data_IF_818882780496
#
_entry.id   IF_818882780496
#
_cell.length_a   1.000
_cell.length_b   1.000
_cell.length_c   1.000
_cell.angle_alpha   90.00
_cell.angle_beta   90.00
_cell.angle_gamma   90.00
#
_symmetry.space_group_name_H-M   'P 1'
#
loop_
_entity.id
_entity.type
_entity.pdbx_description
1 polymer ?
#
# COMPACT_ATOMS: atom_id res chain seq x y z
N UNK A 1 0.47 -30.82 -27.86
CA UNK A 1 0.07 -30.46 -26.17
C UNK A 1 0.64 -29.23 -25.92
N UNK A 2 1.91 -28.95 -26.13
CA UNK A 2 2.80 -27.85 -26.10
C UNK A 2 1.58 -26.64 -26.65
N UNK A 3 1.34 -26.64 -27.87
CA UNK A 3 1.05 -25.48 -29.02
C UNK A 3 -0.29 -25.10 -28.14
N UNK A 4 -1.41 -26.09 -27.94
CA UNK A 4 -2.65 -26.01 -27.13
C UNK A 4 -2.19 -25.04 -25.70
N UNK A 5 -1.67 -25.30 -24.79
CA UNK A 5 -1.34 -24.91 -23.44
C UNK A 5 -0.54 -23.34 -24.04
N UNK A 6 0.35 -22.99 -24.96
CA UNK A 6 0.73 -21.80 -25.07
C UNK A 6 -0.28 -20.79 -25.68
N UNK A 7 -1.13 -21.55 -26.50
CA UNK A 7 -2.15 -20.75 -27.19
C UNK A 7 -3.13 -20.49 -25.98
N UNK A 8 -3.90 -21.22 -24.82
CA UNK A 8 -4.30 -21.12 -23.62
C UNK A 8 -3.86 -19.45 -22.83
N UNK A 9 -1.89 -19.70 -22.47
CA UNK A 9 -1.56 -18.93 -21.62
C UNK A 9 -1.29 -17.82 -22.67
N UNK A 10 -0.96 -17.42 -23.79
CA UNK A 10 -1.24 -16.55 -24.54
C UNK A 10 -2.82 -15.68 -24.52
N UNK A 11 -3.98 -16.43 -24.83
CA UNK A 11 -5.11 -16.04 -24.69
C UNK A 11 -5.62 -15.16 -23.15
N UNK A 12 -5.00 -16.00 -22.21
CA UNK A 12 -5.09 -15.27 -20.98
C UNK A 12 -4.22 -13.83 -20.26
N UNK A 13 -3.19 -14.14 -20.94
CA UNK A 13 -2.25 -13.11 -21.12
C UNK A 13 -3.20 -11.88 -21.64
N UNK A 14 -3.76 -11.83 -22.90
CA UNK A 14 -4.29 -10.93 -23.56
C UNK A 14 -5.76 -10.55 -22.90
N UNK A 15 -6.27 -11.53 -22.51
CA UNK A 15 -7.52 -11.00 -21.48
C UNK A 15 -7.15 -10.49 -20.81
N UNK A 16 -6.15 -10.38 -19.94
CA UNK A 16 -5.91 -10.09 -18.84
C UNK A 16 -5.54 -8.55 -19.18
N UNK A 17 -4.31 -7.97 -20.17
CA UNK A 17 -4.41 -7.01 -20.88
C UNK A 17 -5.42 -6.20 -21.25
N UNK A 18 -5.99 -6.49 -21.89
CA UNK A 18 -7.16 -6.46 -22.55
C UNK A 18 -8.25 -6.13 -21.42
N UNK A 19 -8.34 -5.98 -20.30
CA UNK A 19 -9.39 -6.19 -18.96
C UNK A 19 -8.62 -4.78 -18.41
N UNK A 20 -7.27 -4.49 -17.91
CA UNK A 20 -7.32 -3.04 -17.66
C UNK A 20 -6.57 -2.52 -18.66
N UNK A 21 -6.56 -2.51 -19.94
CA UNK A 21 -6.64 -1.67 -21.24
C UNK A 21 -8.02 -1.12 -20.50
N UNK A 22 -9.26 -2.07 -21.16
CA UNK A 22 -10.70 -1.63 -20.62
C UNK A 22 -11.03 -0.61 -19.27
N UNK A 23 -10.31 -1.08 -18.54
CA UNK A 23 -10.62 -0.13 -16.95
C UNK A 23 -10.05 1.26 -17.35
N UNK A 24 -8.63 1.19 -17.94
CA UNK A 24 -7.99 2.56 -18.09
C UNK A 24 -9.09 3.37 -19.39
N UNK A 25 -9.67 2.92 -20.12
CA UNK A 25 -10.28 3.28 -20.99
C UNK A 25 -11.44 4.03 -20.53
N UNK A 26 -12.28 3.07 -19.43
CA UNK A 26 -13.86 3.53 -18.66
C UNK A 26 -13.18 4.25 -17.83
N UNK A 27 -12.11 4.71 -17.11
CA UNK A 27 -11.49 5.52 -15.75
C UNK A 27 -11.59 7.02 -17.36
N UNK A 28 -10.83 6.90 -17.99
CA UNK A 28 -10.75 8.37 -18.31
C UNK A 28 -11.84 8.40 -18.93
N UNK A 29 -12.58 8.25 -20.15
CA UNK A 29 -14.47 8.45 -20.69
C UNK A 29 -15.34 9.34 -19.16
N UNK A 30 -15.35 8.31 -17.93
CA UNK A 30 -16.05 8.63 -17.10
C UNK A 30 -15.52 9.49 -16.25
N UNK A 31 -14.46 9.86 -16.04
CA UNK A 31 -13.73 10.89 -15.28
C UNK A 31 -13.57 12.29 -15.67
N UNK A 32 -12.83 12.06 -16.89
CA UNK A 32 -12.48 13.51 -17.60
C UNK A 32 -13.64 14.34 -17.72
N UNK A 33 -14.88 14.27 -17.97
CA UNK A 33 -15.66 15.06 -18.23
C UNK A 33 -16.26 16.43 -16.70
N UNK A 34 -15.76 15.72 -15.65
CA UNK A 34 -16.02 16.59 -13.94
C UNK A 34 -14.91 17.25 -14.54
N UNK A 35 -13.38 16.82 -14.88
CA UNK A 35 -12.06 17.67 -14.58
C UNK A 35 -12.01 18.70 -15.58
N UNK A 36 -12.99 18.65 -16.64
CA UNK A 36 -13.24 19.23 -17.76
C UNK A 36 -14.08 20.57 -17.46
N UNK A 37 -15.30 20.20 -16.80
CA UNK A 37 -16.48 20.85 -16.11
C UNK A 37 -15.59 21.84 -14.75
N UNK A 38 -15.29 21.13 -13.85
CA UNK A 38 -14.61 21.32 -12.90
C UNK A 38 -13.60 22.86 -12.82
N UNK A 39 -12.44 22.31 -14.15
CA UNK A 39 -11.36 22.88 -14.06
C UNK A 39 -10.30 21.96 -13.36
N UNK A 40 -9.16 21.53 -13.77
CA UNK A 40 -8.08 21.02 -13.12
C UNK A 40 -7.33 21.49 -12.60
N UNK A 41 -7.30 22.67 -12.23
CA UNK A 41 -6.44 23.02 -10.82
C UNK A 41 -7.49 23.34 -9.96
N UNK A 42 -8.76 23.66 -9.73
CA UNK A 42 -9.80 23.80 -8.88
C UNK A 42 -10.04 22.54 -8.28
N UNK A 43 -9.85 21.14 -8.80
CA UNK A 43 -9.96 19.72 -9.39
C UNK A 43 -8.73 19.20 -7.90
N UNK A 44 -7.57 19.29 -8.32
CA UNK A 44 -7.01 19.02 -8.01
C UNK A 44 -6.09 19.92 -6.84
N UNK A 45 -6.13 20.87 -6.78
CA UNK A 45 -5.53 21.90 -6.15
C UNK A 45 -7.03 22.45 -4.99
N UNK A 46 -7.86 21.97 -4.78
CA UNK A 46 -8.98 22.65 -4.14
C UNK A 46 -8.82 21.64 -2.65
N UNK A 47 -9.46 22.82 -1.50
CA UNK A 47 -8.78 22.22 -0.21
C UNK A 47 -10.03 21.91 0.76
N UNK A 48 -11.19 21.76 -0.37
CA UNK A 48 -12.65 21.44 0.47
C UNK A 48 -13.53 20.64 -0.45
N UNK A 49 -14.03 19.51 -0.19
CA UNK A 49 -15.02 18.81 -0.82
C UNK A 49 -16.16 18.70 -0.38
N UNK A 50 -17.32 19.39 -0.74
CA UNK A 50 -18.69 19.29 0.04
C UNK A 50 -19.36 19.37 -1.36
N UNK A 51 -19.63 17.65 -1.83
CA UNK A 51 -19.93 17.31 -2.99
C UNK A 51 -21.88 17.43 -3.07
N UNK A 52 -22.56 17.39 -1.88
CA UNK A 52 -23.74 17.33 -1.55
C UNK A 52 -24.28 18.44 -0.95
N UNK A 53 -23.41 19.82 -1.37
CA UNK A 53 -23.64 21.04 -0.85
C UNK A 53 -24.60 21.86 -1.63
N UNK A 54 -25.53 22.83 -1.24
CA UNK A 54 -26.00 23.76 -1.91
C UNK A 54 -25.23 24.26 -3.28
N UNK A 55 -23.49 24.59 -2.79
CA UNK A 55 -22.72 25.06 -3.85
C UNK A 55 -21.71 24.05 -3.97
N UNK A 56 -21.91 23.29 -4.67
CA UNK A 56 -21.04 22.01 -4.79
C UNK A 56 -19.59 22.26 -5.12
N UNK A 57 -18.62 21.63 -3.93
CA UNK A 57 -17.42 21.99 -4.00
C UNK A 57 -16.46 20.80 -4.33
N UNK A 58 -15.50 20.12 -4.95
CA UNK A 58 -14.83 18.59 -5.53
C UNK A 58 -13.44 19.32 -5.45
N UNK A 59 -12.48 19.93 -4.64
CA UNK A 59 -11.36 19.80 -4.31
C UNK A 59 -11.03 18.74 -3.56
N UNK A 60 -9.85 18.04 -4.40
CA UNK A 60 -9.46 16.72 -3.73
C UNK A 60 -7.71 16.83 -3.11
N UNK A 61 -7.25 17.72 -2.91
CA UNK A 61 -5.94 17.96 -2.28
C UNK A 61 -5.93 17.35 -0.99
N UNK A 62 -6.80 17.66 -0.13
CA UNK A 62 -6.87 17.18 1.32
C UNK A 62 -6.40 15.79 0.98
N UNK A 63 -7.12 14.98 0.24
CA UNK A 63 -7.02 13.20 0.05
C UNK A 63 -6.38 12.33 -0.70
N UNK A 64 -5.43 13.61 -1.68
CA UNK A 64 -4.18 13.10 -2.16
C UNK A 64 -2.93 13.15 -1.39
N UNK A 65 -2.85 14.55 0.02
CA UNK A 65 -2.35 14.55 0.77
C UNK A 65 -2.22 13.70 1.61
N UNK A 66 -3.28 13.26 1.85
CA UNK A 66 -3.37 11.95 3.04
C UNK A 66 -3.30 10.42 3.13
N UNK A 67 -3.65 10.40 1.45
CA UNK A 67 -3.07 9.06 0.84
C UNK A 67 -1.57 8.84 0.67
N UNK A 68 -0.70 10.20 0.40
CA UNK A 68 1.00 9.92 0.61
C UNK A 68 1.43 9.84 1.92
N UNK A 69 0.79 10.15 2.89
CA UNK A 69 1.08 10.43 4.32
C UNK A 69 0.72 9.49 4.94
N UNK A 70 0.13 9.21 4.96
CA UNK A 70 -0.58 7.48 5.15
C UNK A 70 0.10 6.65 4.62
N UNK A 71 0.14 6.71 3.69
CA UNK A 71 1.14 5.32 2.67
C UNK A 71 3.15 5.90 3.30
N UNK A 72 3.49 6.98 3.52
CA UNK A 72 4.53 7.06 3.60
C UNK A 72 4.66 6.86 5.33
N UNK A 73 3.94 6.71 5.98
CA UNK A 73 3.91 6.64 6.98
C UNK A 73 4.07 5.35 7.40
N UNK A 74 3.08 4.43 7.04
CA UNK A 74 2.78 2.80 6.77
C UNK A 74 4.30 2.04 6.54
N UNK A 75 4.51 2.88 5.37
CA UNK A 75 5.95 2.42 4.98
C UNK A 75 6.98 2.53 6.01
N UNK A 76 7.54 3.80 6.86
CA UNK A 76 7.81 4.07 7.87
C UNK A 76 8.42 3.43 8.78
N UNK A 77 6.87 2.58 9.39
CA UNK A 77 6.46 1.78 10.37
C UNK A 77 6.53 0.26 9.52
N UNK A 78 6.28 -0.05 8.98
CA UNK A 78 5.87 -1.55 8.47
C UNK A 78 7.35 -2.07 7.98
N UNK A 79 7.79 -1.31 6.79
CA UNK A 79 9.09 -2.10 6.19
C UNK A 79 10.40 -2.49 7.34
N UNK A 80 10.90 -1.07 7.97
CA UNK A 80 11.87 -1.59 8.92
C UNK A 80 11.40 -2.72 9.74
N UNK A 81 10.53 -2.94 10.48
CA UNK A 81 9.76 -4.24 11.26
C UNK A 81 10.05 -5.11 10.35
N UNK A 82 9.43 -5.04 9.04
CA UNK A 82 9.40 -6.54 8.03
C UNK A 82 10.40 -6.96 7.81
N UNK A 83 11.43 -6.06 7.52
CA UNK A 83 12.93 -5.99 6.92
C UNK A 83 13.27 -6.88 8.10
N UNK A 84 13.59 -6.33 9.57
CA UNK A 84 14.37 -7.02 10.18
C UNK A 84 13.51 -8.10 10.60
N UNK A 85 12.15 -8.13 10.90
CA UNK A 85 11.79 -9.73 11.07
C UNK A 85 12.07 -10.89 10.10
N UNK A 86 12.17 -10.32 8.66
CA UNK A 86 12.91 -11.10 7.86
C UNK A 86 14.12 -11.99 7.49
N UNK A 87 15.17 -10.69 8.27
CA UNK A 87 16.84 -11.11 9.05
C UNK A 87 16.54 -12.40 9.50
N UNK A 88 15.91 -11.79 10.81
CA UNK A 88 15.77 -12.66 11.93
C UNK A 88 15.49 -14.22 11.45
N UNK A 89 14.03 -14.37 10.55
CA UNK A 89 13.77 -15.77 10.12
C UNK A 89 14.40 -16.59 9.17
N UNK A 90 15.25 -15.47 8.62
CA UNK A 90 16.57 -16.17 7.54
C UNK A 90 17.48 -16.96 8.13
N UNK A 91 17.52 -15.81 9.44
CA UNK A 91 19.30 -16.09 9.58
C UNK A 91 19.30 -16.74 10.61
N UNK A 92 19.10 -16.47 11.96
CA UNK A 92 18.57 -16.51 13.45
C UNK A 92 17.54 -17.76 13.67
N UNK A 93 16.94 -17.72 13.64
CA UNK A 93 15.66 -18.37 13.62
C UNK A 93 15.56 -19.39 14.04
N UNK A 94 15.62 -20.71 14.99
CA UNK A 94 15.26 -21.98 15.34
C UNK A 94 14.47 -21.98 14.26
N UNK A 95 14.59 -23.30 13.22
CA UNK A 95 13.42 -24.18 12.35
C UNK A 95 12.33 -24.45 13.23
N UNK A 96 11.88 -24.46 14.71
CA UNK A 96 10.65 -24.88 14.95
C UNK A 96 9.81 -23.29 14.81
N UNK A 97 10.93 -22.06 15.40
CA UNK A 97 10.07 -20.79 15.55
C UNK A 97 9.79 -20.61 14.72
N UNK A 98 10.83 -20.80 13.40
CA UNK A 98 10.44 -20.28 11.98
C UNK A 98 9.46 -20.53 11.21
N UNK A 99 9.10 -22.19 11.35
CA UNK A 99 8.02 -22.70 10.67
C UNK A 99 6.65 -21.77 11.86
N UNK A 100 6.64 -21.75 12.98
CA UNK A 100 5.92 -21.50 13.47
C UNK A 100 5.04 -19.82 13.23
N UNK A 101 6.50 -18.62 13.12
CA UNK A 101 6.54 -17.22 12.75
C UNK A 101 5.80 -17.61 11.00
N UNK A 102 6.20 -18.23 10.27
CA UNK A 102 5.67 -18.21 8.57
C UNK A 102 4.60 -18.85 8.72
N UNK A 103 3.56 -19.98 9.48
CA UNK A 103 2.44 -20.28 9.51
C UNK A 103 1.56 -19.34 10.18
N UNK A 104 1.97 -18.40 10.63
CA UNK A 104 1.35 -17.44 11.70
C UNK A 104 1.26 -16.00 10.79
N UNK A 105 2.09 -16.04 9.91
CA UNK A 105 2.14 -14.54 8.79
C UNK A 105 1.56 -15.10 7.85
N UNK A 106 1.83 -16.47 7.17
CA UNK A 106 0.75 -16.44 6.46
C UNK A 106 -0.99 -16.25 6.66
N UNK A 107 -1.09 -16.94 7.83
CA UNK A 107 -2.79 -16.57 8.37
C UNK A 107 -2.91 -15.25 8.33
N UNK A 108 -1.78 -14.00 8.82
CA UNK A 108 -2.46 -12.82 8.55
C UNK A 108 -2.47 -12.37 7.37
N UNK A 109 -1.60 -13.12 6.24
CA UNK A 109 -1.96 -12.61 4.87
C UNK A 109 -3.48 -12.70 4.19
N UNK A 110 -4.13 -13.92 4.76
CA UNK A 110 -5.35 -14.79 4.45
C UNK A 110 -6.49 -13.57 5.08
N UNK A 111 -6.52 -12.87 6.26
CA UNK A 111 -7.59 -12.30 6.58
C UNK A 111 -7.81 -11.28 5.82
N UNK A 112 -9.22 -11.01 5.66
CA UNK A 112 -9.43 -10.02 5.09
C UNK A 112 -9.42 -8.55 5.46
N UNK A 113 -9.10 -7.43 4.56
CA UNK A 113 -8.78 -6.62 5.01
C UNK A 113 -9.69 -6.03 5.97
N UNK A 114 -11.22 -5.69 5.81
CA UNK A 114 -12.14 -5.51 6.53
C UNK A 114 -11.89 -5.96 8.16
N UNK A 115 -11.65 -7.14 8.03
CA UNK A 115 -11.38 -7.61 9.60
C UNK A 115 -10.49 -6.71 10.27
N UNK A 116 -9.21 -6.12 9.66
CA UNK A 116 -8.04 -5.59 9.98
C UNK A 116 -8.87 -4.20 10.51
N UNK A 117 -9.05 -3.22 9.70
CA UNK A 117 -10.31 -2.42 10.03
C UNK A 117 -11.29 -2.42 11.59
N UNK A 118 -11.80 -3.78 11.35
CA UNK A 118 -12.69 -3.93 12.83
C UNK A 118 -12.19 -3.44 13.68
N UNK A 119 -10.79 -4.95 13.90
CA UNK A 119 -10.27 -4.85 15.14
C UNK A 119 -9.33 -3.38 15.35
N UNK A 120 -9.55 -2.65 14.27
CA UNK A 120 -8.52 -1.26 14.24
C UNK A 120 -9.47 -0.40 15.04
N UNK A 121 -10.56 -0.42 14.41
CA UNK A 121 -11.48 0.06 15.55
C UNK A 121 -12.04 -0.13 16.39
N UNK A 122 -12.28 -1.21 16.89
CA UNK A 122 -12.39 -1.66 18.24
C UNK A 122 -11.84 -1.61 19.10
N UNK A 123 -10.53 -1.42 18.71
CA UNK A 123 -8.95 -1.79 19.29
C UNK A 123 -8.10 -0.90 19.73
N UNK A 124 -7.36 -0.16 18.34
CA UNK A 124 -6.62 0.93 18.31
C UNK A 124 -7.34 1.88 18.35
N UNK A 125 -8.24 2.80 17.85
CA UNK A 125 -8.86 3.77 17.57
C UNK A 125 -9.40 4.00 19.70
N UNK A 126 -10.03 3.07 19.79
CA UNK A 126 -10.31 4.11 21.42
C UNK A 126 -8.85 3.98 22.73
N UNK A 127 -7.93 2.66 21.97
CA UNK A 127 -6.50 2.94 22.25
C UNK A 127 -5.54 3.97 22.37
N UNK A 128 -5.67 4.54 20.89
CA UNK A 128 -5.29 6.59 20.91
C UNK A 128 -5.73 7.17 21.39
N UNK A 129 -7.33 7.00 21.25
CA UNK A 129 -7.93 8.07 22.39
C UNK A 129 -7.55 8.42 23.56
N UNK A 130 -7.31 6.99 24.25
CA UNK A 130 -7.45 6.95 26.01
C UNK A 130 -5.69 7.39 26.17
N UNK A 131 -4.79 6.98 24.88
CA UNK A 131 -3.55 7.52 25.24
C UNK A 131 -2.94 8.36 25.01
N UNK A 132 -3.46 9.46 24.03
CA UNK A 132 -2.70 10.25 23.26
C UNK A 132 -3.75 11.39 23.90
N UNK A 133 -4.78 11.32 25.08
CA UNK A 133 -6.09 12.28 25.08
C UNK A 133 -6.43 13.00 23.99
N UNK A 134 -6.79 12.32 22.91
CA UNK A 134 -7.50 12.95 21.95
C UNK A 134 -8.85 13.05 21.64
N UNK A 135 -9.58 13.83 20.76
CA UNK A 135 -10.87 14.00 20.87
C UNK A 135 -11.67 12.52 19.97
N UNK A 136 -11.14 12.07 19.11
CA UNK A 136 -11.21 10.95 18.52
C UNK A 136 -10.10 10.51 17.76
N UNK A 137 -9.95 9.14 17.94
CA UNK A 137 -9.17 7.81 18.25
C UNK A 137 -8.81 7.68 16.57
N UNK A 138 -9.69 7.97 16.21
CA UNK A 138 -9.92 7.77 14.37
C UNK A 138 -9.03 8.79 13.90
N UNK A 139 -7.76 8.30 13.23
CA UNK A 139 -7.23 9.55 12.40
C UNK A 139 -6.29 8.94 11.40
N UNK A 140 -4.92 9.44 11.22
CA UNK A 140 -4.41 9.64 10.34
C UNK A 140 -3.60 8.76 10.57
N UNK A 141 -3.05 9.06 12.00
CA UNK A 141 -2.16 7.72 12.75
C UNK A 141 -2.72 6.07 12.55
N UNK A 142 -3.74 6.37 13.01
CA UNK A 142 -4.88 4.83 13.18
C UNK A 142 -4.26 4.66 11.76
N UNK A 143 -4.88 4.88 10.74
CA UNK A 143 -5.22 4.77 9.27
C UNK A 143 -3.29 4.61 9.31
N UNK A 144 -2.19 4.56 9.34
CA UNK A 144 -0.77 4.66 9.11
C UNK A 144 -0.60 3.08 9.82
N UNK A 145 -0.93 3.02 11.05
CA UNK A 145 -0.73 1.72 11.97
C UNK A 145 -1.39 0.47 11.17
N UNK A 146 -2.80 0.44 11.30
CA UNK A 146 -3.64 -0.83 10.17
C UNK A 146 -2.33 -0.99 9.13
N UNK A 147 -2.42 -0.09 8.18
CA UNK A 147 -1.67 -0.05 6.75
C UNK A 147 -0.11 -0.85 6.92
N UNK A 148 0.35 -0.30 8.22
CA UNK A 148 1.68 -0.60 8.42
C UNK A 148 1.85 -2.57 8.76
N UNK A 149 0.50 -2.85 9.59
CA UNK A 149 0.50 -4.07 10.01
C UNK A 149 -0.20 -5.29 8.89
N UNK A 150 -1.18 -4.42 7.68
CA UNK A 150 -1.25 -5.39 6.75
C UNK A 150 -0.40 -5.33 5.81
N UNK A 151 0.51 -4.89 5.26
CA UNK A 151 1.78 -4.45 4.52
C UNK A 151 3.12 -5.70 5.56
N UNK A 152 2.65 -5.84 6.55
CA UNK A 152 3.97 -6.76 6.99
C UNK A 152 4.05 -7.88 6.37
N UNK A 153 2.99 -8.76 6.30
CA UNK A 153 2.90 -10.23 5.77
C UNK A 153 3.61 -9.99 4.46
N UNK A 154 3.55 -9.23 3.41
CA UNK A 154 3.65 -9.49 2.16
C UNK A 154 5.49 -9.26 1.67
N UNK A 155 6.07 -8.03 2.76
CA UNK A 155 7.25 -7.55 3.19
C UNK A 155 8.17 -8.58 3.78
N UNK A 156 7.65 -9.28 4.69
CA UNK A 156 8.29 -10.47 5.75
C UNK A 156 8.21 -11.56 4.49
N UNK A 157 7.18 -12.17 3.95
CA UNK A 157 7.37 -13.12 3.15
C UNK A 157 7.96 -12.91 1.90
N UNK A 158 8.50 -12.05 1.15
CA UNK A 158 9.56 -11.76 -0.13
C UNK A 158 10.48 -11.27 0.14
N UNK A 159 10.84 -10.82 1.46
CA UNK A 159 12.14 -10.87 2.02
C UNK A 159 12.77 -11.52 2.53
N UNK A 160 12.15 -12.57 3.30
CA UNK A 160 12.81 -13.98 3.54
C UNK A 160 13.38 -14.78 2.39
N UNK A 161 12.46 -15.16 1.10
CA UNK A 161 12.69 -15.53 0.21
C UNK A 161 13.96 -15.11 -0.18
N UNK A 162 13.69 -13.93 -0.27
CA UNK A 162 14.79 -13.05 -1.16
C UNK A 162 16.44 -13.03 -0.20
N UNK A 163 16.18 -13.46 1.24
CA UNK A 163 17.39 -13.25 1.57
C UNK A 163 18.21 -14.77 1.81
N UNK A 164 17.03 -16.10 1.91
CA UNK A 164 17.48 -17.15 1.23
C UNK A 164 18.07 -17.68 0.49
N UNK A 165 17.38 -17.09 -1.24
CA UNK A 165 18.13 -17.19 -2.09
C UNK A 165 19.28 -16.86 -2.38
N UNK A 166 20.08 -16.17 -1.32
CA UNK A 166 21.26 -15.73 -1.42
C UNK A 166 22.46 -17.23 -1.23
N UNK A 167 23.40 -17.10 -2.35
CA UNK A 167 24.07 -18.21 -1.75
C UNK A 167 25.57 -18.18 -0.58
N UNK A 168 25.34 -19.72 -0.12
CA UNK A 168 25.82 -19.72 1.08
C UNK A 168 27.20 -19.26 1.60
N UNK A 169 27.88 -19.79 -0.34
CA UNK A 169 29.46 -19.29 -0.44
C UNK A 169 29.82 -17.75 0.07
N UNK A 170 28.88 -16.66 -0.05
CA UNK A 170 28.47 -15.61 0.03
C UNK A 170 29.21 -15.41 1.64
N UNK A 171 28.52 -15.44 2.29
CA UNK A 171 28.23 -15.45 3.71
C UNK A 171 29.70 -16.58 4.23
N UNK A 172 29.80 -17.34 4.05
CA UNK A 172 30.98 -18.09 4.39
C UNK A 172 32.28 -17.75 3.63
N UNK A 173 32.49 -17.01 2.42
CA UNK A 173 33.56 -16.18 2.50
C UNK A 173 33.33 -14.91 3.34
N UNK A 174 32.09 -14.34 3.44
CA UNK A 174 32.53 -13.31 4.67
C UNK A 174 32.96 -13.27 6.09
N UNK A 175 32.23 -15.04 6.66
CA UNK A 175 33.34 -15.35 7.98
C UNK A 175 34.51 -15.83 7.92
N UNK A 176 34.97 -16.19 6.59
CA UNK A 176 36.20 -16.78 6.29
C UNK A 176 37.12 -15.53 7.06
N UNK A 177 36.81 -14.53 6.52
CA UNK A 177 37.22 -13.72 6.65
C UNK A 177 37.71 -12.43 8.14
N UNK A 178 36.76 -13.56 8.94
CA UNK A 178 36.96 -12.92 10.25
C UNK A 178 35.60 -12.20 10.72
N UNK A 179 34.52 -11.68 9.79
CA UNK A 179 33.06 -10.72 10.18
C UNK A 179 32.65 -11.73 10.78
N UNK A 180 31.84 -11.14 11.62
CA UNK A 180 30.78 -11.80 12.79
C UNK A 180 29.50 -12.05 11.80
N UNK A 181 29.18 -13.14 12.44
CA UNK A 181 27.20 -13.51 11.89
C UNK A 181 26.67 -12.16 11.07
N UNK A 182 26.46 -11.15 12.67
CA UNK A 182 25.49 -10.22 12.06
C UNK A 182 26.13 -9.59 11.42
N UNK A 183 27.34 -9.17 11.17
CA UNK A 183 28.06 -7.83 9.93
C UNK A 183 27.57 -8.52 8.65
N UNK A 184 27.56 -9.96 8.43
CA UNK A 184 27.93 -10.88 7.47
C UNK A 184 26.40 -11.00 6.98
N UNK A 185 25.09 -10.98 7.47
CA UNK A 185 24.21 -10.49 7.12
C UNK A 185 23.15 -9.22 6.61
N UNK A 186 23.76 -8.34 7.76
CA UNK A 186 23.80 -7.15 7.25
C UNK A 186 24.40 -6.56 6.12
N UNK A 187 26.01 -6.87 6.04
CA UNK A 187 26.55 -6.21 4.77
C UNK A 187 26.96 -6.92 3.47
N UNK A 188 26.37 -8.06 3.94
CA UNK A 188 26.95 -9.16 2.64
C UNK A 188 25.25 -9.84 2.37
N UNK A 189 24.43 -10.26 2.73
CA UNK A 189 23.19 -11.32 2.58
C UNK A 189 22.11 -10.49 2.50
N UNK A 190 22.12 -9.20 3.09
CA UNK A 190 21.25 -7.87 2.92
C UNK A 190 21.53 -7.24 1.29
N UNK A 191 22.62 -6.93 1.24
CA UNK A 191 22.62 -5.90 -0.15
C UNK A 191 22.79 -6.78 -1.35
N UNK A 192 23.10 -8.48 -1.22
CA UNK A 192 23.35 -9.41 -2.14
C UNK A 192 21.59 -10.02 -2.35
N UNK A 193 20.70 -9.29 -1.15
CA UNK A 193 19.36 -9.85 -1.67
C UNK A 193 18.54 -8.27 -1.74
N UNK A 194 19.27 -7.45 -2.34
CA UNK A 194 18.57 -5.95 -1.99
C UNK A 194 17.39 -5.84 -2.93
N UNK A 195 17.52 -7.03 -4.14
CA UNK A 195 16.57 -6.49 -5.98
C UNK A 195 15.16 -7.18 -5.01
N UNK A 196 15.45 -8.50 -4.37
CA UNK A 196 14.03 -9.38 -3.35
C UNK A 196 13.74 -8.20 -2.54
N UNK A 197 14.54 -7.87 -2.01
CA UNK A 197 14.16 -6.88 -1.00
C UNK A 197 13.33 -5.55 -1.20
N UNK A 198 13.95 -5.19 -2.07
CA UNK A 198 12.64 -3.73 -2.66
C UNK A 198 11.49 -4.02 -3.51
N UNK A 199 11.56 -5.32 -4.14
CA UNK A 199 10.19 -5.84 -4.53
C UNK A 199 9.38 -6.30 -3.50
N UNK A 200 9.93 -6.11 -2.26
CA UNK A 200 8.96 -6.78 -1.39
C UNK A 200 8.38 -5.28 -0.89
N UNK A 201 9.15 -4.39 -1.06
CA UNK A 201 8.62 -2.56 -0.34
C UNK A 201 8.15 -2.40 -1.48
N UNK A 202 7.91 -2.48 -2.83
CA UNK A 202 6.71 -2.47 -3.77
C UNK A 202 5.89 -3.40 -3.38
N UNK A 203 5.82 -4.34 -3.36
CA UNK A 203 4.35 -4.71 -2.93
C UNK A 203 3.63 -4.24 -1.94
N UNK A 204 4.33 -3.68 -0.91
CA UNK A 204 3.81 -3.35 0.34
C UNK A 204 3.24 -2.23 0.05
N UNK A 205 4.49 -1.06 -0.89
CA UNK A 205 3.44 0.06 -1.29
C UNK A 205 2.67 -0.07 -1.85
N UNK A 206 2.25 -0.80 -2.93
CA UNK A 206 1.07 -1.00 -4.20
C UNK A 206 -0.15 -1.56 -2.95
N UNK A 207 -0.12 -2.37 -1.96
CA UNK A 207 -0.76 -3.02 -1.09
C UNK A 207 -1.88 -1.37 -0.34
N UNK A 208 -0.89 -0.93 0.61
CA UNK A 208 -0.74 0.38 0.99
C UNK A 208 -1.68 1.52 0.48
N UNK A 209 -1.56 1.72 -0.61
CA UNK A 209 -2.25 2.78 -1.38
C UNK A 209 -3.47 2.04 -1.94
N UNK A 210 -3.90 1.05 -2.27
CA UNK A 210 -4.69 0.79 -2.68
C UNK A 210 -5.81 0.08 -1.80
N UNK A 211 -5.54 0.53 -0.52
CA UNK A 211 -6.48 -0.40 0.51
C UNK A 211 -7.19 1.08 0.87
N UNK A 212 -8.74 0.30 0.96
CA UNK A 212 -10.27 1.08 1.17
C UNK A 212 -10.45 0.97 2.23
N UNK A 213 -11.05 -0.83 2.57
CA UNK A 213 -11.95 -1.31 3.38
C UNK A 213 -11.38 -1.01 5.14
N UNK A 214 -10.34 -1.27 5.33
CA UNK A 214 -9.86 -1.41 6.75
C UNK A 214 -9.55 0.10 6.72
N UNK A 215 -8.73 1.07 5.80
CA UNK A 215 -8.84 2.54 6.49
C UNK A 215 -9.97 3.10 6.47
N UNK A 216 -10.97 2.93 5.68
CA UNK A 216 -12.54 3.75 6.05
C UNK A 216 -12.74 3.49 7.47
N UNK A 217 -12.30 2.57 8.34
CA UNK A 217 -13.08 2.28 9.49
C UNK A 217 -12.37 2.75 10.54
N UNK A 218 -10.80 3.28 10.24
CA UNK A 218 -9.99 3.66 11.36
C UNK A 218 -9.63 4.95 10.99
N UNK A 219 -9.82 5.71 9.89
CA UNK A 219 -9.38 7.12 9.10
C UNK A 219 -10.71 8.01 10.05
N UNK A 220 -12.10 7.90 10.50
CA UNK A 220 -12.73 8.94 10.49
C UNK A 220 -13.71 9.79 9.04
N UNK A 221 -12.63 9.15 8.01
CA UNK A 221 -13.41 9.72 6.40
C UNK A 221 -13.84 11.30 6.67
N UNK A 222 -13.81 12.20 7.48
CA UNK A 222 -13.75 13.38 6.99
C UNK A 222 -12.85 14.44 5.92
N UNK A 223 -13.47 15.10 5.14
CA UNK A 223 -12.64 15.32 3.69
C UNK A 223 -11.74 16.76 4.48
N UNK A 224 -11.04 16.42 6.12
CA UNK A 224 -10.47 17.56 6.11
C UNK A 224 -8.87 17.25 5.69
N UNK A 225 -8.16 18.72 5.65
CA UNK A 225 -6.30 18.56 5.55
C UNK A 225 -5.71 17.66 6.61
N UNK A 226 -5.21 16.75 5.91
CA UNK A 226 -3.97 15.91 6.64
C UNK A 226 -3.72 16.47 8.01
N UNK A 227 -4.23 15.59 9.17
CA UNK A 227 -3.36 16.15 10.64
C UNK A 227 -3.15 14.66 11.11
N UNK A 228 -2.29 14.38 11.95
CA UNK A 228 -1.74 13.13 12.22
C UNK A 228 -2.68 12.50 13.08
N UNK A 229 -3.71 13.42 14.05
CA UNK A 229 -4.18 13.05 15.23
C UNK A 229 -5.59 13.16 14.73
N UNK A 230 -5.88 14.04 13.53
CA UNK A 230 -7.53 14.29 13.50
C UNK A 230 -8.12 13.17 12.00
N UNK A 231 -9.48 13.17 12.06
CA UNK A 231 -10.52 12.24 11.29
C UNK A 231 -10.00 12.95 9.73
N UNK A 232 -9.34 12.21 8.53
CA UNK A 232 -8.83 11.92 7.37
C UNK A 232 -9.40 11.30 6.29
N UNK A 233 -9.63 11.78 5.31
CA UNK A 233 -10.21 11.03 4.05
C UNK A 233 -9.13 10.54 2.83
N UNK A 234 -8.99 9.44 2.57
CA UNK A 234 -7.78 8.97 1.32
C UNK A 234 -8.67 9.14 -0.30
N UNK A 235 -8.04 8.84 -1.05
CA UNK A 235 -8.61 8.38 -2.16
C UNK A 235 -9.24 7.67 -2.33
N UNK A 236 -9.09 6.67 -1.69
CA UNK A 236 -9.72 5.03 -1.84
C UNK A 236 -10.12 4.98 -0.97
N UNK A 237 -11.32 5.81 0.17
CA UNK A 237 -11.69 5.69 1.14
C UNK A 237 -13.23 7.02 0.31
N UNK A 238 -12.96 7.62 0.18
CA UNK A 238 -13.18 8.70 -0.55
C UNK A 238 -14.37 8.13 -1.81
N UNK A 239 -13.62 7.54 -2.97
CA UNK A 239 -14.41 6.38 -4.33
C UNK A 239 -15.53 5.41 -3.32
N UNK A 240 -15.20 4.50 -2.43
CA UNK A 240 -15.78 3.64 -1.79
C UNK A 240 -16.84 3.85 -0.93
N UNK A 241 -17.04 5.24 -0.46
CA UNK A 241 -17.82 6.10 0.84
C UNK A 241 -18.99 6.33 0.02
N UNK A 242 -18.87 6.83 -1.43
CA UNK A 242 -19.72 7.76 -1.98
C UNK A 242 -20.56 7.10 -3.06
N UNK A 243 -19.77 6.32 -3.98
CA UNK A 243 -19.54 5.44 -5.42
C UNK A 243 -21.36 5.28 -5.20
N UNK A 244 -21.87 4.62 -3.88
CA UNK A 244 -22.86 3.87 -4.30
C UNK A 244 -24.37 4.91 -4.26
N UNK A 245 -24.48 6.12 -4.04
CA UNK A 245 -25.42 7.07 -4.03
C UNK A 245 -24.69 8.02 -4.64
N UNK A 246 -23.79 8.04 -5.34
CA UNK A 246 -23.47 9.36 -6.41
C UNK A 246 -24.48 9.18 -8.08
N UNK A 247 -24.38 10.36 -7.77
CA UNK A 247 -25.30 10.95 -8.92
C UNK A 247 -24.57 11.98 -9.96
N UNK A 248 -24.97 12.40 -11.31
CA UNK A 248 -24.36 13.30 -11.59
C UNK A 248 -22.99 13.67 -11.93
N UNK A 249 -22.91 14.89 -11.55
CA UNK A 249 -21.63 15.53 -11.90
C UNK A 249 -20.48 15.05 -10.71
N UNK A 250 -21.53 15.01 -9.05
CA UNK A 250 -20.79 13.98 -7.91
C UNK A 250 -20.53 12.82 -8.52
N UNK A 251 -21.09 11.98 -9.17
CA UNK A 251 -20.20 10.65 -9.64
C UNK A 251 -19.24 11.01 -10.33
N UNK A 252 -19.38 11.49 -11.93
CA UNK A 252 -18.56 11.91 -12.22
C UNK A 252 -17.14 12.14 -11.54
N UNK A 253 -17.06 13.33 -10.92
CA UNK A 253 -16.17 13.79 -9.54
C UNK A 253 -15.21 12.31 -9.13
N UNK A 254 -15.99 11.37 -8.68
CA UNK A 254 -15.73 10.01 -8.43
C UNK A 254 -14.77 9.31 -9.27
N UNK A 255 -15.25 9.14 -10.52
CA UNK A 255 -14.49 8.60 -11.54
C UNK A 255 -13.42 8.93 -11.45
N UNK A 256 -13.10 10.59 -11.48
CA UNK A 256 -11.99 11.09 -11.37
C UNK A 256 -10.83 10.99 -10.77
N UNK A 257 -11.39 11.14 -9.43
CA UNK A 257 -10.75 10.47 -8.66
C UNK A 257 -10.14 9.09 -8.41
N UNK A 258 -10.89 8.51 -9.06
CA UNK A 258 -10.58 6.86 -9.29
C UNK A 258 -9.42 7.20 -10.66
N UNK A 259 -9.49 7.86 -11.35
CA UNK A 259 -8.15 8.04 -12.28
C UNK A 259 -7.12 8.80 -12.14
N UNK A 260 -7.42 9.53 -10.72
CA UNK A 260 -5.84 10.55 -10.09
C UNK A 260 -5.09 9.51 -9.28
N UNK A 261 -6.36 8.50 -8.86
CA UNK A 261 -5.58 7.06 -8.04
C UNK A 261 -4.70 6.36 -8.76
N UNK A 262 -5.44 5.98 -9.80
CA UNK A 262 -5.02 5.20 -10.82
C UNK A 262 -3.69 5.70 -11.50
N UNK A 263 -3.66 6.74 -12.03
CA UNK A 263 -2.56 7.36 -12.28
C UNK A 263 -1.09 7.75 -11.36
N UNK A 264 -1.78 7.70 -10.08
CA UNK A 264 -0.78 7.85 -9.09
C UNK A 264 0.09 6.76 -8.59
N UNK A 265 -0.57 5.54 -8.59
CA UNK A 265 -0.34 3.98 -8.64
C UNK A 265 0.91 3.69 -9.31
N UNK A 266 0.42 4.22 -10.85
CA UNK A 266 1.22 3.93 -12.01
C UNK A 266 2.49 4.52 -11.94
N UNK A 267 2.49 5.84 -11.17
CA UNK A 267 3.51 7.00 -11.21
C UNK A 267 4.36 6.57 -10.61
N UNK A 268 3.97 5.68 -9.27
CA UNK A 268 5.04 5.29 -8.00
C UNK A 268 5.39 3.97 -8.49
N UNK A 269 4.50 2.66 -9.26
CA UNK A 269 5.35 1.88 -9.69
C UNK A 269 6.16 2.30 -10.77
N UNK A 270 5.93 3.11 -11.71
CA UNK A 270 7.40 3.64 -12.74
C UNK A 270 8.47 3.93 -11.78
N UNK A 271 7.89 4.90 -11.10
CA UNK A 271 9.52 5.52 -9.75
C UNK A 271 9.93 4.09 -9.23
N UNK A 272 9.42 3.94 -8.58
CA UNK A 272 10.07 2.99 -7.88
C UNK A 272 10.78 1.36 -8.99
N UNK A 273 10.11 0.75 -9.78
CA UNK A 273 10.89 0.61 -10.90
C UNK A 273 12.55 1.04 -11.60
N UNK A 274 11.92 2.30 -11.59
CA UNK A 274 13.42 2.93 -12.57
C UNK A 274 14.50 2.88 -11.11
N UNK A 275 13.99 2.96 -10.18
CA UNK A 275 15.24 3.40 -9.48
C UNK A 275 15.99 1.97 -8.77
N UNK A 276 14.93 0.68 -8.69
CA UNK A 276 15.49 -0.79 -8.69
C UNK A 276 16.38 -1.02 -9.76
N UNK A 277 16.06 -0.61 -11.48
CA UNK A 277 17.04 -1.14 -12.59
C UNK A 277 18.20 0.20 -12.74
N UNK A 278 17.80 1.58 -11.76
CA UNK A 278 19.47 1.93 -12.20
C UNK A 278 20.30 1.12 -11.27
N UNK A 279 20.41 0.54 -10.14
CA UNK A 279 20.91 0.11 -9.14
C UNK A 279 21.63 -1.56 -9.64
N UNK A 280 21.26 -1.81 -10.65
CA UNK A 280 22.00 -2.61 -11.21
C UNK A 280 23.19 -2.69 -11.80
N UNK A 281 23.26 -1.82 -12.64
CA UNK A 281 24.57 -1.19 -13.32
C UNK A 281 25.33 -0.49 -12.56
#
# INVERSE_FOLDING_TARGET
MEDVVHGVFLLLGLVTVGCVLLITVYLILSGLPAITKIGLGKFLFGTEWASTAADPKYGILPFILTSVYGTCGAILLGVPVGFLTAVFLSKMAPKKLRSVMESAVSLLAGIPSVVYGLVGMLVLVPGIRKLLHVPDGASLLSAMIVLAIMILPSILKVSVNALDAVPKEYENASLALGATPVETWFRVSAPAARSGIAAAVVLGVGRAIGEAMAVMMVSGNAPNMPSLFESVRFLTTAVASEMSYASGLQRQALFSIALVLYLFIMLINAALNFFLKRKKE
#
